data_IF_384722696725
#
_entry.id   IF_384722696725
#
_cell.length_a   1.000
_cell.length_b   1.000
_cell.length_c   1.000
_cell.angle_alpha   90.00
_cell.angle_beta   90.00
_cell.angle_gamma   90.00
#
_symmetry.space_group_name_H-M   'P 1'
#
loop_
_entity.id
_entity.type
_entity.pdbx_description
1 polymer ?
#
# COMPACT_ATOMS: atom_id res chain seq x y z
N UNK A 1 -2.11 49.00 -7.23
CA UNK A 1 -2.26 47.80 -7.54
C UNK A 1 -1.25 47.04 -7.57
N UNK A 2 -0.70 46.44 -6.45
CA UNK A 2 0.73 45.34 -6.16
C UNK A 2 0.18 44.36 -5.37
N UNK A 3 0.61 43.07 -6.40
CA UNK A 3 0.05 41.91 -6.45
C UNK A 3 0.76 41.29 -5.20
N UNK A 4 0.25 40.72 -4.29
CA UNK A 4 0.79 40.07 -3.07
C UNK A 4 0.80 38.58 -3.38
N UNK A 5 2.68 38.66 -4.12
CA UNK A 5 3.89 38.06 -4.69
C UNK A 5 3.85 36.68 -3.43
N UNK A 6 4.34 37.20 -2.20
CA UNK A 6 4.18 36.42 -1.10
C UNK A 6 2.63 35.39 -0.84
N UNK A 7 1.70 35.74 -0.81
CA UNK A 7 0.40 35.31 -0.84
C UNK A 7 0.60 33.30 -1.54
N UNK A 8 1.45 33.63 -2.58
CA UNK A 8 1.14 32.15 -3.63
C UNK A 8 2.40 31.51 -2.84
N UNK A 9 3.71 32.26 -2.24
CA UNK A 9 3.89 31.01 -1.38
C UNK A 9 3.68 30.34 -0.29
N UNK A 10 3.04 31.04 0.69
CA UNK A 10 2.18 31.01 1.50
C UNK A 10 1.34 29.52 1.60
N UNK A 11 0.36 29.60 -0.04
CA UNK A 11 -0.80 28.83 -0.56
C UNK A 11 0.55 27.37 -1.16
N UNK A 12 1.26 27.57 -1.44
CA UNK A 12 2.26 26.34 -1.57
C UNK A 12 2.55 25.39 -0.64
N UNK A 13 3.23 26.41 0.32
CA UNK A 13 3.63 25.27 1.56
C UNK A 13 2.18 24.55 1.90
N UNK A 14 1.26 25.16 1.84
CA UNK A 14 0.36 24.97 2.84
C UNK A 14 -0.40 23.54 2.23
N UNK A 15 0.14 23.19 0.79
CA UNK A 15 -0.56 21.99 0.17
C UNK A 15 0.53 20.65 0.20
N UNK A 16 1.95 20.92 1.01
CA UNK A 16 2.23 19.99 1.70
C UNK A 16 2.11 19.58 3.15
N UNK A 17 1.13 20.24 3.24
CA UNK A 17 0.44 19.80 4.48
C UNK A 17 -0.73 18.79 4.38
N UNK A 18 -1.34 18.29 3.32
CA UNK A 18 -2.47 17.46 2.64
C UNK A 18 -1.49 16.11 2.38
N UNK A 19 -0.52 16.08 2.49
CA UNK A 19 0.62 14.63 2.56
C UNK A 19 -0.50 13.67 3.23
N UNK A 20 -0.69 12.29 2.69
CA UNK A 20 -1.34 11.33 3.54
C UNK A 20 0.02 10.39 4.74
N UNK A 21 0.00 10.39 5.58
CA UNK A 21 0.83 9.99 6.51
C UNK A 21 0.85 8.52 6.40
N UNK A 22 2.31 7.74 6.90
CA UNK A 22 1.76 6.47 6.98
C UNK A 22 0.81 5.65 8.01
N UNK A 23 0.20 6.49 9.06
CA UNK A 23 -0.62 5.59 9.80
C UNK A 23 -2.64 5.97 9.29
N UNK A 24 -2.46 6.87 8.20
CA UNK A 24 -3.70 7.18 7.58
C UNK A 24 -4.52 5.94 7.19
N UNK A 25 -5.40 5.95 7.23
CA UNK A 25 -6.46 4.36 6.46
C UNK A 25 -6.10 4.66 5.21
N UNK A 26 -5.66 3.83 4.74
CA UNK A 26 -5.60 3.45 2.82
C UNK A 26 -6.77 2.45 2.75
N UNK A 27 -7.10 1.91 1.51
CA UNK A 27 -7.95 1.05 0.58
C UNK A 27 -7.21 0.11 1.68
N UNK A 28 -8.38 -0.84 1.50
CA UNK A 28 -8.86 -2.22 1.80
C UNK A 28 -8.47 -2.13 3.58
N UNK A 29 -8.36 -1.04 4.65
CA UNK A 29 -8.70 -0.95 5.79
C UNK A 29 -7.19 -1.27 6.48
N UNK A 30 -6.03 -0.98 5.78
CA UNK A 30 -5.01 -1.02 5.76
C UNK A 30 -4.22 0.19 5.78
N UNK A 31 -3.26 0.61 6.76
CA UNK A 31 -2.24 1.71 6.60
C UNK A 31 -1.45 1.64 5.22
N UNK A 32 -1.71 2.99 5.04
CA UNK A 32 -0.81 3.22 3.86
C UNK A 32 1.02 2.34 4.51
N UNK A 33 1.44 2.13 5.50
CA UNK A 33 2.53 1.77 6.21
C UNK A 33 2.19 0.70 5.87
N UNK A 34 1.46 0.17 6.12
CA UNK A 34 0.93 -1.59 6.59
C UNK A 34 0.81 -2.21 5.21
N UNK A 35 0.26 -1.99 4.43
CA UNK A 35 0.28 -1.81 2.51
C UNK A 35 1.59 -1.58 2.63
N UNK A 36 2.76 -1.16 2.41
CA UNK A 36 4.40 -1.26 1.80
C UNK A 36 4.66 -2.72 2.33
N UNK A 37 4.45 -2.48 3.86
CA UNK A 37 5.07 -3.62 4.51
C UNK A 37 4.89 -4.69 4.18
N UNK A 38 3.48 -4.98 3.65
CA UNK A 38 3.04 -6.20 2.82
C UNK A 38 3.52 -6.14 1.71
N UNK A 39 3.34 -5.40 1.06
CA UNK A 39 4.20 -5.51 -0.71
C UNK A 39 5.50 -5.71 -0.67
N UNK A 40 6.46 -4.72 0.65
CA UNK A 40 7.73 -5.91 0.60
C UNK A 40 8.00 -7.04 1.04
N UNK A 41 7.02 -7.83 1.98
CA UNK A 41 7.30 -9.20 2.30
C UNK A 41 6.63 -9.66 0.87
N UNK A 42 6.10 -9.39 0.01
CA UNK A 42 5.72 -10.19 -0.96
C UNK A 42 6.91 -10.14 -2.14
N UNK A 43 7.45 -9.23 -2.32
CA UNK A 43 8.92 -9.15 -2.95
C UNK A 43 9.70 -10.44 -2.36
N UNK A 44 9.81 -9.95 -1.26
CA UNK A 44 10.69 -11.40 -0.96
C UNK A 44 10.15 -12.65 -0.92
N UNK A 45 9.33 -13.17 -1.19
CA UNK A 45 8.56 -14.22 -1.53
C UNK A 45 8.88 -14.35 -3.17
N UNK A 46 9.04 -13.61 -3.87
CA UNK A 46 8.97 -13.56 -4.93
C UNK A 46 10.62 -13.39 -5.86
N UNK A 47 11.30 -13.41 -4.26
CA UNK A 47 12.82 -12.90 -4.78
C UNK A 47 13.14 -14.23 -4.81
N UNK A 48 12.77 -15.58 -3.61
CA UNK A 48 12.75 -17.17 -3.00
C UNK A 48 11.45 -17.50 -4.21
N UNK A 49 11.23 -17.42 -5.59
CA UNK A 49 10.50 -18.09 -6.13
C UNK A 49 11.08 -19.98 -6.37
N UNK A 50 10.68 -20.58 -6.64
CA UNK A 50 10.95 -21.61 -6.45
C UNK A 50 10.91 -21.87 -8.28
N UNK A 51 11.51 -22.81 -9.09
CA UNK A 51 11.07 -23.38 -11.05
C UNK A 51 10.47 -23.37 -10.99
N UNK A 52 9.42 -23.22 -11.97
CA UNK A 52 8.18 -23.58 -12.41
C UNK A 52 8.13 -25.10 -12.35
N UNK A 53 7.09 -25.91 -11.54
CA UNK A 53 6.67 -27.88 -11.63
C UNK A 53 6.97 -28.14 -10.38
N UNK A 54 7.62 -27.33 -9.13
CA UNK A 54 7.76 -28.00 -7.84
C UNK A 54 6.71 -27.62 -7.03
N UNK A 55 5.69 -26.96 -7.26
CA UNK A 55 4.44 -26.08 -6.72
C UNK A 55 3.23 -27.08 -6.63
N UNK A 56 3.33 -28.15 -7.72
CA UNK A 56 2.30 -29.00 -8.21
C UNK A 56 2.28 -30.08 -7.16
N UNK A 57 3.11 -30.56 -6.25
CA UNK A 57 3.22 -31.61 -4.89
C UNK A 57 2.47 -31.00 -4.13
N UNK A 58 2.36 -29.64 -3.98
CA UNK A 58 1.40 -29.50 -2.38
C UNK A 58 0.44 -28.75 -2.74
N UNK A 59 -0.64 -29.96 -2.79
CA UNK A 59 -1.97 -29.67 -2.57
C UNK A 59 -2.20 -31.36 -2.05
N UNK A 60 -3.19 -30.79 -1.06
CA UNK A 60 -4.42 -31.10 -0.50
C UNK A 60 -4.55 -30.56 0.97
N UNK A 61 -4.84 -28.66 1.18
CA UNK A 61 -5.82 -28.32 2.29
C UNK A 61 -5.46 -26.91 2.33
N UNK A 62 -6.13 -26.52 1.36
CA UNK A 62 -6.64 -25.30 1.12
C UNK A 62 -8.02 -25.40 1.73
N UNK A 63 -8.43 -24.11 3.26
CA UNK A 63 -9.39 -24.22 3.30
C UNK A 63 -9.77 -23.30 2.32
N UNK A 64 -11.07 -24.12 1.87
CA UNK A 64 -11.93 -23.45 1.06
C UNK A 64 -12.52 -21.74 1.66
N UNK A 65 -11.92 -21.00 0.82
CA UNK A 65 -12.45 -19.53 1.93
C UNK A 65 -13.99 -19.30 1.53
N UNK A 66 -14.52 -19.22 2.68
CA UNK A 66 -15.75 -19.12 2.69
C UNK A 66 -16.44 -17.39 2.15
N UNK A 67 -16.94 -17.44 1.25
CA UNK A 67 -17.47 -16.15 0.51
C UNK A 67 -17.59 -15.03 2.18
N UNK A 68 -16.95 -14.40 1.26
CA UNK A 68 -16.85 -12.65 2.71
C UNK A 68 -18.52 -12.40 2.39
N UNK A 69 -18.74 -12.62 3.45
CA UNK A 69 -20.16 -11.07 3.55
C UNK A 69 -20.19 -10.50 4.42
N UNK A 70 -19.70 -9.37 3.90
CA UNK A 70 -19.71 -8.20 4.60
C UNK A 70 -20.57 -6.93 3.46
#
# INVERSE_FOLDING_TARGET
MKTPSGLWLIAMLALTACQQSDSDPGPGGVTIGEARALDEAAEMIEQHRPPAGLLDKAAPDQPTAKPRTD
#
